data_IF_037174388453
#
_entry.id   IF_037174388453
#
_cell.length_a   1.000
_cell.length_b   1.000
_cell.length_c   1.000
_cell.angle_alpha   90.00
_cell.angle_beta   90.00
_cell.angle_gamma   90.00
#
_symmetry.space_group_name_H-M   'P 1'
#
loop_
_entity.id
_entity.type
_entity.pdbx_description
1 polymer ?
#
# COMPACT_ATOMS: atom_id res chain seq x y z
N UNK A 1 17.66 -35.19 20.49
CA UNK A 1 18.24 -34.22 19.32
C UNK A 1 16.91 -34.17 18.64
N UNK A 2 15.87 -34.73 18.06
CA UNK A 2 14.72 -34.75 17.54
C UNK A 2 13.79 -33.74 17.70
N UNK A 3 13.62 -33.38 19.07
CA UNK A 3 12.95 -32.35 19.51
C UNK A 3 12.92 -30.85 19.58
N UNK A 4 14.50 -30.35 19.46
CA UNK A 4 14.72 -29.14 19.47
C UNK A 4 14.79 -28.56 17.40
N UNK A 5 15.26 -29.47 16.79
CA UNK A 5 14.56 -29.46 15.39
C UNK A 5 13.07 -29.10 15.23
N UNK A 6 12.32 -29.60 15.63
CA UNK A 6 11.09 -29.60 15.31
C UNK A 6 10.39 -28.42 15.77
N UNK A 7 10.70 -27.98 17.08
CA UNK A 7 10.46 -26.03 17.87
C UNK A 7 11.28 -25.22 17.13
N UNK A 8 12.78 -25.41 16.26
CA UNK A 8 13.11 -24.72 14.75
C UNK A 8 12.36 -24.21 13.83
N UNK A 9 11.71 -25.77 13.79
CA UNK A 9 10.82 -25.76 12.50
C UNK A 9 9.89 -24.84 12.57
N UNK A 10 8.51 -24.99 13.56
CA UNK A 10 7.24 -24.17 14.11
C UNK A 10 7.91 -22.39 14.06
N UNK A 11 9.02 -22.19 14.36
CA UNK A 11 9.80 -20.56 14.43
C UNK A 11 9.69 -20.37 12.90
N UNK A 12 9.87 -21.26 11.59
CA UNK A 12 10.21 -20.76 10.39
C UNK A 12 8.93 -20.77 9.93
N UNK A 13 8.06 -19.80 9.22
CA UNK A 13 7.47 -19.56 8.22
C UNK A 13 8.15 -19.98 6.85
N UNK A 14 7.15 -20.53 6.84
CA UNK A 14 7.83 -21.46 5.07
C UNK A 14 7.34 -20.13 4.22
N UNK A 15 8.37 -20.12 3.06
CA UNK A 15 8.26 -19.28 1.81
C UNK A 15 6.96 -19.55 1.08
N UNK A 16 6.52 -20.42 1.14
CA UNK A 16 4.81 -21.01 0.11
C UNK A 16 3.61 -20.57 1.34
N UNK A 17 3.85 -20.25 2.42
CA UNK A 17 2.65 -20.16 3.64
C UNK A 17 2.91 -18.58 3.61
N UNK A 18 3.95 -17.66 3.01
CA UNK A 18 4.19 -16.35 3.34
C UNK A 18 3.62 -16.09 1.92
N UNK A 19 3.85 -16.69 1.00
CA UNK A 19 2.82 -16.10 -0.68
C UNK A 19 1.23 -16.49 -0.71
N UNK A 20 1.22 -17.80 -0.11
CA UNK A 20 -0.53 -18.11 0.06
C UNK A 20 -1.05 -17.01 0.81
N UNK A 21 -0.66 -16.49 2.12
CA UNK A 21 -1.12 -15.58 2.88
C UNK A 21 -1.04 -13.90 1.97
N UNK A 22 -0.02 -13.26 0.94
CA UNK A 22 0.17 -12.12 0.59
C UNK A 22 -0.84 -12.36 -0.90
N UNK A 23 -1.40 -13.30 -1.30
CA UNK A 23 -2.54 -14.05 -2.44
C UNK A 23 -3.89 -14.05 -1.89
N UNK A 24 -4.03 -14.60 -0.30
CA UNK A 24 -5.21 -13.98 0.48
C UNK A 24 -5.57 -12.30 0.97
N UNK A 25 -4.09 -12.06 1.30
CA UNK A 25 -4.41 -10.27 1.78
C UNK A 25 -4.77 -9.78 0.57
N UNK A 26 -4.30 -9.72 -0.80
CA UNK A 26 -4.54 -9.13 -2.19
C UNK A 26 -6.29 -9.65 -2.68
N UNK A 27 -6.64 -10.60 -2.25
CA UNK A 27 -7.81 -10.81 -2.73
C UNK A 27 -9.34 -9.99 -1.90
N UNK A 28 -8.60 -10.02 0.00
CA UNK A 28 -9.53 -9.26 0.77
C UNK A 28 -9.69 -7.79 0.00
N UNK A 29 -9.67 -7.06 -0.85
CA UNK A 29 -10.00 -5.74 -1.24
C UNK A 29 -10.24 -5.68 -2.96
N UNK A 30 -11.41 -5.76 -2.98
CA UNK A 30 -11.30 -5.55 -4.75
C UNK A 30 -11.09 -4.46 -5.26
N UNK A 31 -11.54 -3.42 -3.92
CA UNK A 31 -11.56 -2.07 -4.49
C UNK A 31 -10.90 -0.67 -3.14
N UNK A 32 -10.49 -0.03 -3.70
CA UNK A 32 -9.80 1.08 -2.48
C UNK A 32 -10.67 2.66 -3.06
N UNK A 33 -10.99 2.97 -2.50
CA UNK A 33 -11.26 4.62 -2.37
C UNK A 33 -9.92 5.26 -1.84
N UNK A 34 -9.40 6.67 -2.69
CA UNK A 34 -8.43 6.92 -2.30
C UNK A 34 -9.11 8.76 -2.39
N UNK A 35 -8.58 9.41 -1.10
CA UNK A 35 -8.99 10.92 -1.49
C UNK A 35 -7.99 12.09 -0.85
N UNK A 36 -7.74 12.92 -2.01
CA UNK A 36 -6.60 13.37 -1.99
C UNK A 36 -6.89 14.89 -1.99
N UNK A 37 -6.90 16.06 -0.65
CA UNK A 37 -7.09 16.60 -0.31
C UNK A 37 -6.32 17.52 -0.97
N UNK A 38 -6.75 19.00 -1.67
CA UNK A 38 -6.05 19.86 -2.54
C UNK A 38 -6.12 21.14 -1.38
N UNK A 39 -4.68 21.76 -1.80
CA UNK A 39 -4.63 23.51 -0.42
C UNK A 39 -5.77 24.01 -0.48
N UNK A 40 -6.09 23.97 -1.40
CA UNK A 40 -7.58 24.86 -1.43
C UNK A 40 -9.36 24.11 -0.48
N UNK A 41 -8.92 23.32 -0.09
CA UNK A 41 -9.68 22.12 0.48
C UNK A 41 -10.89 21.68 -0.25
N UNK A 42 -10.92 21.44 -1.95
CA UNK A 42 -11.30 20.63 -2.60
C UNK A 42 -11.02 19.04 -2.39
N UNK A 43 -11.83 18.05 -2.62
CA UNK A 43 -11.31 16.67 -2.14
C UNK A 43 -11.53 16.17 -3.60
N UNK A 44 -10.61 15.60 -4.32
CA UNK A 44 -10.70 14.50 -5.51
C UNK A 44 -10.61 12.97 -4.73
N UNK A 45 -11.53 12.57 -5.16
CA UNK A 45 -12.17 11.15 -4.59
C UNK A 45 -11.77 10.35 -6.09
N UNK A 46 -11.12 9.08 -5.88
CA UNK A 46 -10.90 8.12 -6.81
C UNK A 46 -11.06 6.59 -6.16
N UNK A 47 -11.60 5.87 -7.38
CA UNK A 47 -11.53 4.36 -6.84
C UNK A 47 -10.62 3.61 -7.74
N UNK A 48 -9.41 2.77 -6.73
CA UNK A 48 -8.16 2.06 -7.24
C UNK A 48 -8.66 0.40 -6.37
N UNK A 49 -7.72 0.16 -7.71
CA UNK A 49 -7.44 -1.45 -7.20
C UNK A 49 -6.39 -1.32 -6.54
N UNK A 50 -6.48 -2.51 -5.14
CA UNK A 50 -4.95 -2.57 -4.45
C UNK A 50 -3.63 -2.84 -5.04
N UNK A 51 -3.63 -3.36 -5.83
CA UNK A 51 -2.26 -3.74 -7.31
C UNK A 51 -2.01 -2.83 -8.09
N UNK A 52 -2.89 -1.46 -7.91
CA UNK A 52 -2.89 -0.04 -9.00
C UNK A 52 -1.41 0.02 -8.72
N UNK A 53 -0.16 0.49 -9.73
CA UNK A 53 1.12 0.91 -9.37
C UNK A 53 0.78 2.81 -8.87
N UNK A 54 1.71 3.21 -7.37
CA UNK A 54 1.18 4.81 -7.51
C UNK A 54 1.61 5.61 -8.80
N UNK A 55 2.17 5.64 -9.93
CA UNK A 55 1.55 6.41 -10.93
C UNK A 55 0.17 6.58 -11.36
N UNK A 56 -0.46 5.47 -11.08
CA UNK A 56 -2.08 5.66 -11.37
C UNK A 56 -2.43 7.03 -10.73
N UNK A 57 -1.73 6.96 -9.39
CA UNK A 57 -2.27 8.06 -8.44
C UNK A 57 -1.55 9.57 -9.10
N UNK A 58 -0.19 9.65 -9.41
CA UNK A 58 -0.10 10.88 -10.00
C UNK A 58 -0.49 11.32 -11.01
N UNK A 59 -0.63 10.19 -12.50
CA UNK A 59 -1.30 10.40 -13.46
C UNK A 59 -3.38 10.83 -13.19
N UNK A 60 -4.33 10.31 -12.28
CA UNK A 60 -5.12 10.53 -11.46
C UNK A 60 -4.74 12.16 -11.33
N UNK A 61 -4.45 12.75 -10.29
CA UNK A 61 -4.63 13.80 -9.81
C UNK A 61 -3.88 15.08 -11.16
N UNK A 62 -2.60 14.24 -11.84
CA UNK A 62 -2.18 15.77 -13.25
C UNK A 62 -3.24 15.61 -13.74
N UNK A 63 -4.34 14.62 -13.95
CA UNK A 63 -5.11 14.88 -15.08
C UNK A 63 -7.14 15.35 -14.36
N UNK A 64 -6.64 15.86 -12.70
CA UNK A 64 -7.99 16.93 -12.44
C UNK A 64 -7.23 18.28 -12.19
N UNK A 65 -5.60 18.51 -12.20
CA UNK A 65 -5.13 19.59 -12.67
C UNK A 65 -5.67 21.02 -13.37
N UNK A 66 -5.66 22.16 -14.05
CA UNK A 66 -5.64 22.92 -14.70
C UNK A 66 -4.54 22.67 -15.32
N UNK A 67 -3.27 22.86 -14.46
CA UNK A 67 -2.13 22.58 -16.10
C UNK A 67 -1.59 21.49 -15.79
N UNK A 68 -1.71 20.23 -16.23
CA UNK A 68 -1.48 18.57 -15.80
C UNK A 68 -0.13 18.42 -15.80
N UNK A 69 1.17 19.41 -16.46
CA UNK A 69 2.31 19.72 -16.29
C UNK A 69 2.63 20.24 -14.68
N UNK A 70 2.17 20.26 -14.19
CA UNK A 70 2.54 20.80 -12.59
C UNK A 70 3.05 19.74 -12.04
N UNK A 71 4.21 20.46 -11.40
CA UNK A 71 5.16 19.14 -10.11
C UNK A 71 4.36 19.36 -9.06
N UNK A 72 3.69 18.23 -8.55
CA UNK A 72 3.45 18.21 -7.16
C UNK A 72 4.18 16.88 -6.39
N UNK A 73 4.02 16.72 -5.08
CA UNK A 73 4.30 15.61 -4.16
C UNK A 73 2.86 15.35 -3.68
N UNK A 74 2.33 14.17 -3.35
CA UNK A 74 1.51 13.66 -2.46
C UNK A 74 2.07 13.18 -1.02
N UNK A 75 1.38 14.29 -0.44
CA UNK A 75 2.39 13.27 1.21
C UNK A 75 0.68 12.53 1.59
N UNK A 76 1.14 11.46 2.73
CA UNK A 76 0.08 11.20 3.59
C UNK A 76 -0.11 12.33 4.78
N UNK A 77 -1.43 12.54 4.85
CA UNK A 77 -1.88 12.65 6.27
C UNK A 77 -1.73 13.13 7.55
N UNK A 78 -1.31 11.81 7.87
CA UNK A 78 -0.47 11.86 8.66
C UNK A 78 0.78 11.24 8.87
N UNK A 79 1.71 11.83 9.40
CA UNK A 79 3.24 11.64 9.48
C UNK A 79 3.84 10.35 10.06
N UNK A 80 3.18 9.14 9.14
CA UNK A 80 3.52 7.36 9.82
C UNK A 80 4.55 7.90 10.37
N UNK A 81 5.07 8.11 11.66
CA UNK A 81 6.52 7.37 12.23
C UNK A 81 6.49 6.00 12.07
N UNK A 82 7.02 5.54 10.12
CA UNK A 82 7.52 4.25 9.50
C UNK A 82 8.07 3.80 10.99
N UNK A 83 7.07 2.48 11.90
CA UNK A 83 7.69 1.88 13.02
C UNK A 83 8.65 0.30 11.57
N UNK A 84 9.70 0.94 12.17
CA UNK A 84 11.15 0.46 10.86
C UNK A 84 11.00 -1.29 12.29
N UNK A 85 10.33 -2.08 11.46
CA UNK A 85 10.16 -3.48 12.04
C UNK A 85 11.82 -3.81 11.78
N UNK A 86 12.87 -3.95 13.05
CA UNK A 86 13.92 -4.32 13.26
C UNK A 86 14.38 -5.65 12.75
N UNK A 87 15.67 -5.55 11.85
CA UNK A 87 15.73 -6.80 11.05
C UNK A 87 16.44 -7.83 12.12
#
# INVERSE_FOLDING_TARGET
>A
MRKKKIAESELLIPKSYKEKQAEAARRRYRRRIIRIQFPDGVVLQGEFAPWEPTSALYEFVSSALKEPCLEFELLDPILVRRRVIPS
#
